data_IF_384999028488
#
_entry.id   IF_384999028488
#
_cell.length_a   1.000
_cell.length_b   1.000
_cell.length_c   1.000
_cell.angle_alpha   90.00
_cell.angle_beta   90.00
_cell.angle_gamma   90.00
#
_symmetry.space_group_name_H-M   'P 1'
#
loop_
_entity.id
_entity.type
_entity.pdbx_description
1 polymer ?
#
# COMPACT_ATOMS: atom_id res chain seq x y z
N UNK A 1 -1.05 -12.33 11.31
CA UNK A 1 -1.61 -10.97 11.34
C UNK A 1 -3.03 -11.05 10.52
N UNK A 2 -3.86 -12.14 10.73
CA UNK A 2 -5.20 -12.46 9.71
C UNK A 2 -6.11 -11.29 9.94
N UNK A 3 -6.51 -10.62 10.14
CA UNK A 3 -7.94 -9.81 10.92
C UNK A 3 -7.42 -7.91 10.76
N UNK A 4 -6.03 -7.58 11.01
CA UNK A 4 -5.31 -6.49 10.65
C UNK A 4 -5.35 -5.83 9.06
N UNK A 5 -6.38 -5.01 8.62
CA UNK A 5 -6.13 -4.40 7.42
C UNK A 5 -5.41 -3.14 7.23
N UNK A 6 -4.33 -2.75 6.26
CA UNK A 6 -3.42 -1.86 6.66
C UNK A 6 -3.46 -1.00 5.86
N UNK A 7 -3.11 0.10 5.90
CA UNK A 7 -3.11 1.77 5.01
C UNK A 7 -1.63 1.75 4.99
N UNK A 8 -1.24 2.62 3.85
CA UNK A 8 0.38 2.85 3.75
C UNK A 8 -0.01 4.58 2.98
N UNK A 9 0.46 5.13 3.77
CA UNK A 9 0.37 7.48 3.85
C UNK A 9 2.09 7.10 3.04
N UNK A 10 2.09 7.54 2.11
CA UNK A 10 3.58 7.97 1.34
C UNK A 10 4.02 6.53 0.83
N UNK A 11 4.26 6.84 -0.61
CA UNK A 11 4.58 5.40 -1.31
C UNK A 11 6.06 6.24 -2.29
N UNK A 12 7.33 6.43 -1.10
CA UNK A 12 8.57 6.78 -1.31
C UNK A 12 8.99 5.06 -1.60
N UNK A 13 10.43 5.03 -1.88
CA UNK A 13 11.22 3.82 -1.84
C UNK A 13 10.77 2.18 -1.32
N UNK A 14 10.17 2.61 0.19
CA UNK A 14 9.49 1.49 1.13
C UNK A 14 8.09 1.78 0.98
N UNK A 15 7.99 2.77 0.73
CA UNK A 15 6.26 2.61 0.75
C UNK A 15 5.69 1.63 -0.52
N UNK A 16 6.23 1.85 -1.48
CA UNK A 16 5.72 1.30 -2.74
C UNK A 16 5.70 -0.42 -2.29
N UNK A 17 6.80 -0.51 -1.74
CA UNK A 17 7.89 -2.16 -2.01
C UNK A 17 6.38 -2.96 -0.58
N UNK A 18 6.44 -1.98 0.30
CA UNK A 18 4.68 -2.44 1.43
C UNK A 18 3.66 -2.46 0.70
N UNK A 19 2.87 -1.39 -0.06
CA UNK A 19 2.33 -1.69 -0.49
C UNK A 19 1.69 -2.83 -1.55
N UNK A 20 2.93 -2.94 -1.93
CA UNK A 20 2.94 -4.27 -2.97
C UNK A 20 2.86 -5.87 -2.18
N UNK A 21 3.89 -5.73 -1.18
CA UNK A 21 3.62 -6.87 -0.65
C UNK A 21 2.32 -7.30 0.03
N UNK A 22 1.68 -6.25 0.74
CA UNK A 22 0.67 -6.30 1.96
C UNK A 22 -0.81 -6.61 0.77
N UNK A 23 -0.36 -5.81 -0.17
CA UNK A 23 -1.47 -6.17 -1.32
C UNK A 23 -1.67 -8.36 -1.92
N UNK A 24 -0.73 -8.67 -1.90
CA UNK A 24 -0.39 -9.94 -2.42
C UNK A 24 -0.84 -10.36 -1.23
N UNK A 25 -0.52 -10.42 0.31
CA UNK A 25 -0.97 -10.56 1.08
C UNK A 25 -2.10 -10.43 1.80
N UNK A 26 -2.77 -9.42 0.67
CA UNK A 26 -4.43 -9.98 0.76
C UNK A 26 -4.78 -8.68 2.03
N UNK A 27 -3.95 -8.16 2.72
CA UNK A 27 -4.04 -7.35 4.12
C UNK A 27 -4.03 -5.69 3.81
N UNK A 28 -3.86 -5.58 2.37
CA UNK A 28 -3.66 -3.38 2.38
C UNK A 28 -4.86 -2.99 1.97
N UNK A 29 -5.87 -2.27 2.80
CA UNK A 29 -6.66 -1.73 2.56
C UNK A 29 -7.03 -0.84 1.55
N UNK A 30 -5.54 0.08 2.12
CA UNK A 30 -5.87 1.61 0.83
C UNK A 30 -4.22 2.20 0.87
N UNK A 31 -3.43 2.97 -0.14
CA UNK A 31 -2.46 3.94 -0.47
C UNK A 31 -2.46 4.90 -0.38
N UNK A 32 -1.99 5.76 -0.15
CA UNK A 32 -2.24 7.20 -0.58
C UNK A 32 -0.44 7.97 -0.85
N UNK A 33 -0.67 8.80 -1.51
CA UNK A 33 0.37 9.51 -1.34
C UNK A 33 0.00 10.65 -2.26
N UNK A 34 1.20 12.10 -1.36
CA UNK A 34 1.05 13.57 -2.13
C UNK A 34 0.55 13.26 -3.43
N UNK A 35 1.70 12.80 -3.99
CA UNK A 35 2.22 13.26 -5.71
C UNK A 35 1.30 11.64 -6.32
N UNK A 36 0.61 11.44 -7.34
CA UNK A 36 0.16 10.35 -7.66
C UNK A 36 0.82 9.12 -8.12
N UNK A 37 0.64 8.42 -7.78
CA UNK A 37 1.12 6.84 -8.17
C UNK A 37 0.56 5.98 -9.06
N UNK A 38 0.68 6.29 -9.93
CA UNK A 38 -0.66 5.13 -10.98
C UNK A 38 -0.27 3.51 -10.90
N UNK A 39 1.13 3.76 -10.76
CA UNK A 39 1.32 2.07 -11.01
C UNK A 39 1.43 1.36 -9.91
N UNK A 40 1.19 2.17 -8.48
CA UNK A 40 0.78 1.62 -7.50
C UNK A 40 -0.63 0.91 -7.01
N UNK A 41 -0.54 0.17 -5.61
CA UNK A 41 -2.33 -0.55 -5.29
C UNK A 41 -2.97 0.73 -4.80
N UNK A 42 -3.66 1.15 -5.01
CA UNK A 42 -4.60 1.95 -5.04
C UNK A 42 -5.85 1.77 -4.77
N UNK A 43 -6.94 1.55 -3.24
CA UNK A 43 -8.16 1.01 -3.42
C UNK A 43 -9.00 2.42 -2.99
#
# INVERSE_FOLDING_TARGET
MQDSKVTILGLGIMGQALAVNLAEDGILAASWNRTPKPDQPAF
#
